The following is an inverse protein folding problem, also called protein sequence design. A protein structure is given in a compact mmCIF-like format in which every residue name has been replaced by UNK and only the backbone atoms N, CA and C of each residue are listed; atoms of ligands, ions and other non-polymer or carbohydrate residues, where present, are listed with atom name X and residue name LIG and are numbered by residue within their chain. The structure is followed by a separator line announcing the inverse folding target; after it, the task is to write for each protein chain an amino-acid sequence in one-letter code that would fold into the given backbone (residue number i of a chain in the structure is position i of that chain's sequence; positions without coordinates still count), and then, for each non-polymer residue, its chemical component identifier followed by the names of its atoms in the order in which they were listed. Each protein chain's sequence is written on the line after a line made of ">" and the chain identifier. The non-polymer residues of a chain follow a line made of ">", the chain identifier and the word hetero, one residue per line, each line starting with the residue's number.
data_IF_280871851685
#
_entry.id   IF_280871851685
#
_cell.length_a   1.000
_cell.length_b   1.000
_cell.length_c   1.000
_cell.angle_alpha   90.00
_cell.angle_beta   90.00
_cell.angle_gamma   90.00
#
_symmetry.space_group_name_H-M   'P 1'
#
loop_
_entity.id
_entity.type
_entity.pdbx_description
1 polymer ?
#
# COMPACT_ATOMS: atom_id res chain seq x y z
N UNK A 1 1.02 14.93 14.09
CA UNK A 1 1.12 14.97 12.68
C UNK A 1 -0.12 14.56 12.31
N UNK A 2 -0.48 16.13 11.05
CA UNK A 2 -1.32 16.69 10.12
C UNK A 2 -2.46 15.51 9.41
N UNK A 3 -2.17 14.41 9.69
CA UNK A 3 -2.63 13.50 8.21
C UNK A 3 -3.69 13.04 8.51
N UNK A 4 -4.76 13.33 7.94
CA UNK A 4 -6.46 12.71 7.51
C UNK A 4 -5.71 11.48 7.29
N UNK A 5 -6.40 9.62 7.91
CA UNK A 5 -6.31 9.03 7.49
C UNK A 5 -7.64 8.64 7.27
N UNK A 6 -7.86 7.51 6.31
CA UNK A 6 -8.85 6.44 6.33
C UNK A 6 -8.37 5.12 6.84
N UNK A 7 -9.22 4.10 7.15
CA UNK A 7 -8.41 2.99 7.32
C UNK A 7 -9.95 1.80 6.65
N UNK A 8 -9.14 0.61 6.28
CA UNK A 8 -10.01 -0.27 5.49
C UNK A 8 -9.20 -1.63 6.31
N UNK A 9 -10.24 -2.21 6.59
CA UNK A 9 -9.60 -3.49 7.49
C UNK A 9 -9.89 -4.43 6.39
N UNK A 10 -10.55 -4.27 4.67
CA UNK A 10 -10.72 -5.17 4.20
C UNK A 10 -10.87 -4.72 2.58
N UNK A 11 -9.66 -5.62 2.11
CA UNK A 11 -9.51 -5.04 0.83
C UNK A 11 -10.50 -4.89 -0.06
N UNK A 12 -11.86 -5.06 -0.57
CA UNK A 12 -12.83 -4.19 -0.91
C UNK A 12 -13.17 -3.12 -0.49
N UNK A 13 -13.50 -2.62 0.96
CA UNK A 13 -13.28 -1.42 1.65
C UNK A 13 -12.30 -0.88 0.86
N UNK A 14 -10.66 -0.95 1.29
CA UNK A 14 -9.79 -0.06 0.87
C UNK A 14 -10.24 0.02 -0.84
N UNK A 15 -10.49 -0.88 -1.60
CA UNK A 15 -10.28 -0.70 -3.25
C UNK A 15 -11.71 0.41 -3.59
N UNK A 16 -12.21 0.35 -2.83
CA UNK A 16 -13.57 1.08 -2.72
C UNK A 16 -13.21 2.68 -2.82
N UNK A 17 -12.47 2.48 -1.44
CA UNK A 17 -12.44 4.52 -1.03
C UNK A 17 -11.31 4.37 -2.11
N UNK A 18 -10.17 4.07 -2.55
CA UNK A 18 -9.21 4.45 -3.72
C UNK A 18 -10.17 5.15 -4.66
N UNK A 19 -10.87 4.67 -5.38
CA UNK A 19 -11.74 4.64 -6.08
C UNK A 19 -12.80 5.90 -6.29
N UNK A 20 -13.30 6.03 -5.07
CA UNK A 20 -13.83 6.95 -4.47
C UNK A 20 -13.78 8.26 -3.75
N UNK A 21 -12.38 8.74 -3.96
CA UNK A 21 -11.68 9.58 -3.04
C UNK A 21 -9.67 9.39 -3.53
N UNK A 22 -9.45 10.39 -3.65
CA UNK A 22 -8.11 10.60 -3.62
C UNK A 22 -7.43 11.05 -2.52
N UNK A 23 -6.03 10.62 -2.73
CA UNK A 23 -5.00 10.18 -1.28
C UNK A 23 -3.81 10.42 -2.08
N UNK A 24 -2.77 10.62 -1.17
CA UNK A 24 -1.41 11.25 -1.69
C UNK A 24 -0.31 9.80 -1.15
N UNK A 25 -1.07 8.90 -0.72
CA UNK A 25 -0.40 7.50 -0.51
C UNK A 25 -1.20 6.88 0.26
N UNK A 26 -0.90 5.67 -0.12
CA UNK A 26 -1.70 4.23 0.80
C UNK A 26 -0.68 3.81 1.01
N UNK A 27 -0.62 3.22 2.52
CA UNK A 27 -0.34 2.12 3.02
C UNK A 27 -0.90 0.46 2.99
N UNK A 28 -0.06 -0.24 2.23
CA UNK A 28 -1.15 -1.49 1.60
C UNK A 28 -0.08 -2.83 2.68
N UNK A 29 -1.30 -3.44 3.55
CA UNK A 29 -0.47 -4.50 3.69
C UNK A 29 -1.02 -6.07 3.08
N UNK A 30 0.35 -6.67 2.78
CA UNK A 30 0.27 -7.85 1.85
C UNK A 30 0.12 -9.25 2.73
N UNK A 31 0.58 -9.39 3.93
CA UNK A 31 -0.59 -10.06 4.62
C UNK A 31 -1.54 -9.85 5.59
N UNK A 32 -2.66 -10.06 4.89
CA UNK A 32 -4.11 -9.59 5.42
C UNK A 32 -4.50 -11.26 5.16
N UNK A 33 -5.57 -11.99 6.70
CA UNK A 33 -5.99 -12.80 7.04
C UNK A 33 -7.26 -13.40 5.41
N UNK A 34 -8.15 -12.47 5.23
CA UNK A 34 -9.21 -12.68 4.41
C UNK A 34 -8.80 -12.56 2.82
N UNK A 35 -7.76 -12.39 2.59
CA UNK A 35 -7.41 -11.34 0.93
C UNK A 35 -6.12 -11.10 0.57
N UNK A 36 -5.23 -11.27 -0.43
CA UNK A 36 -3.96 -11.11 -0.69
C UNK A 36 -3.93 -9.57 -0.73
N UNK A 37 -2.59 -8.83 -0.60
CA UNK A 37 -2.83 -7.29 -0.53
C UNK A 37 -2.35 -7.49 -2.59
N UNK A 38 -1.74 -8.46 -2.70
CA UNK A 38 -1.22 -8.67 -4.18
C UNK A 38 -2.54 -8.30 -5.38
N UNK A 39 -3.62 -8.55 -5.07
CA UNK A 39 -4.62 -8.65 -5.22
C UNK A 39 -5.30 -7.22 -5.65
N UNK A 40 -4.80 -6.25 -4.60
CA UNK A 40 -5.27 -5.30 -3.97
C UNK A 40 -4.62 -4.76 -5.60
N UNK A 41 -3.27 -4.80 -5.72
CA UNK A 41 -1.99 -4.22 -6.29
C UNK A 41 -2.60 -4.61 -7.76
N UNK A 42 -2.84 -5.93 -8.29
CA UNK A 42 -3.17 -6.41 -9.40
C UNK A 42 -4.52 -5.49 -9.84
N UNK A 43 -5.26 -5.07 -9.17
CA UNK A 43 -6.58 -3.66 -9.52
C UNK A 43 -5.86 -2.58 -9.84
N UNK A 44 -4.93 -1.94 -8.83
CA UNK A 44 -4.54 -0.60 -9.24
C UNK A 44 -3.66 -0.83 -10.71
N UNK A 45 -3.02 -2.23 -10.89
CA UNK A 45 -2.28 -1.80 -11.95
C UNK A 45 -3.00 -1.74 -13.36
N UNK A 46 -4.58 -2.50 -13.34
CA UNK A 46 -4.95 -2.60 -14.04
C UNK A 46 -6.58 -1.49 -14.17
N UNK A 47 -6.36 -0.73 -13.33
CA UNK A 47 -6.97 0.88 -13.20
C UNK A 47 -6.27 1.82 -13.86
N UNK A 48 -6.42 2.95 -14.09
CA UNK A 48 -5.59 4.38 -14.39
C UNK A 48 -5.50 5.07 -12.63
N UNK A 49 -5.95 4.81 -12.07
CA UNK A 49 -5.39 4.30 -10.59
C UNK A 49 -4.28 4.79 -10.37
N UNK A 50 -3.37 5.26 -9.68
CA UNK A 50 -1.65 5.73 -9.86
C UNK A 50 -1.66 5.93 -8.62
N UNK A 51 -2.26 5.53 -7.39
CA UNK A 51 -1.34 6.38 -5.60
C UNK A 51 -0.05 5.72 -6.05
N UNK A 52 0.54 6.50 -4.86
CA UNK A 52 2.06 6.17 -4.51
C UNK A 52 1.89 4.70 -3.45
N UNK A 53 2.37 3.99 -3.54
CA UNK A 53 1.75 2.70 -2.09
C UNK A 53 2.91 2.57 -1.46
N UNK A 54 3.13 2.11 -0.67
CA UNK A 54 3.81 1.91 0.20
C UNK A 54 3.68 0.36 1.19
N UNK A 55 4.04 -0.46 0.79
CA UNK A 55 3.94 -1.90 1.06
C UNK A 55 4.63 -1.69 2.52
N UNK A 56 3.76 -2.62 3.50
CA UNK A 56 4.30 -3.18 4.30
C UNK A 56 3.71 -4.90 5.15
N UNK A 57 4.62 -5.67 5.31
CA UNK A 57 4.50 -7.19 4.86
C UNK A 57 5.23 -8.06 6.43
N UNK A 58 4.29 -8.71 6.64
CA UNK A 58 4.76 -9.84 7.51
C UNK A 58 6.13 -10.86 7.02
N UNK A 59 5.15 -11.13 5.40
CA UNK A 59 6.03 -12.39 4.57
C UNK A 59 6.97 -11.90 3.39
N UNK A 60 7.90 -12.97 3.46
CA UNK A 60 8.66 -12.78 2.06
C UNK A 60 8.33 -12.32 1.08
N UNK A 61 8.35 -11.79 0.23
CA UNK A 61 7.53 -11.41 -1.01
C UNK A 61 8.34 -12.51 -2.21
N UNK A 62 7.48 -13.04 -2.82
CA UNK A 62 8.38 -14.38 -3.78
C UNK A 62 8.64 -13.37 -5.14
N UNK A 63 9.76 -13.77 -6.01
CA UNK A 63 10.23 -13.49 -7.43
C UNK A 63 8.91 -13.02 -8.02
N UNK A 64 8.04 -14.05 -8.02
CA UNK A 64 6.54 -13.94 -9.04
C UNK A 64 5.60 -12.58 -8.71
N UNK A 65 5.55 -12.30 -7.00
CA UNK A 65 4.82 -10.95 -6.79
C UNK A 65 5.81 -10.11 -6.64
N UNK A 66 6.81 -10.31 -6.78
CA UNK A 66 7.63 -8.78 -6.67
C UNK A 66 7.10 -7.96 -8.23
N UNK A 67 7.16 -9.32 -9.23
CA UNK A 67 6.56 -8.57 -10.55
C UNK A 67 5.31 -7.62 -10.42
N UNK A 68 4.37 -8.03 -9.99
CA UNK A 68 3.42 -7.39 -9.06
C UNK A 68 3.27 -6.34 -8.36
N UNK A 69 4.20 -6.31 -7.39
CA UNK A 69 4.61 -4.84 -7.05
C UNK A 69 5.53 -3.94 -8.24
N UNK A 70 6.61 -4.35 -8.86
CA UNK A 70 7.16 -3.75 -10.10
C UNK A 70 6.45 -3.13 -10.48
N UNK A 71 5.18 -3.36 -11.39
CA UNK A 71 4.39 -2.49 -12.16
C UNK A 71 3.07 -1.74 -11.71
N UNK A 72 3.43 -1.79 -9.90
CA UNK A 72 2.33 -0.62 -9.33
C UNK A 72 2.99 0.26 -9.04
N UNK A 73 2.63 1.44 -8.83
CA UNK A 73 3.31 2.75 -8.42
C UNK A 73 3.89 2.54 -6.73
N UNK A 74 4.24 1.37 -6.52
CA UNK A 74 5.01 0.85 -5.35
C UNK A 74 6.16 1.70 -5.22
N UNK A 75 6.26 3.00 -4.12
CA UNK A 75 7.76 3.47 -3.61
C UNK A 75 8.62 3.24 -2.71
N UNK A 76 8.37 2.17 -1.57
CA UNK A 76 8.83 1.68 -0.45
C UNK A 76 8.15 0.34 -0.19
N UNK A 77 8.81 -0.99 0.27
CA UNK A 77 8.42 -1.67 1.04
C UNK A 77 9.26 -2.17 1.92
N UNK A 78 8.43 -1.91 3.02
CA UNK A 78 8.90 -1.92 4.33
C UNK A 78 8.36 -3.47 5.05
N UNK A 79 9.39 -4.31 6.25
CA UNK A 79 9.52 -5.62 6.42
C UNK A 79 8.76 -5.25 7.69
N UNK A 80 7.52 -6.06 8.43
CA UNK A 80 7.37 -5.94 9.94
C UNK A 80 8.37 -6.88 10.81
N UNK A 81 8.28 -6.49 11.99
CA UNK A 81 8.16 -5.50 12.58
C UNK A 81 8.83 -3.66 12.27
N UNK A 82 8.21 -2.82 12.21
CA UNK A 82 8.90 -1.53 11.59
C UNK A 82 8.84 0.02 12.41
N UNK A 83 9.26 0.06 13.06
CA UNK A 83 10.15 1.31 13.83
C UNK A 83 8.84 2.34 13.15
N UNK A 84 7.83 2.96 14.50
CA UNK A 84 6.70 4.23 13.79
C UNK A 84 7.99 5.40 13.11
N UNK A 85 8.78 5.60 14.09
CA UNK A 85 9.65 7.23 13.45
C UNK A 85 10.12 6.18 11.82
N UNK A 86 10.58 5.15 11.79
CA UNK A 86 10.89 4.57 10.40
C UNK A 86 10.17 5.12 9.75
N UNK A 87 8.57 4.48 9.50
CA UNK A 87 7.22 4.48 8.71
C UNK A 87 6.75 5.98 8.94
N UNK A 88 6.95 6.62 9.68
CA UNK A 88 6.47 7.81 9.49
C UNK A 88 7.18 9.18 8.37
N UNK A 89 9.16 8.81 8.70
CA UNK A 89 9.97 9.20 7.90
C UNK A 89 9.72 8.88 6.86
N UNK A 90 9.43 7.62 6.23
CA UNK A 90 9.02 6.76 5.14
C UNK A 90 7.60 7.52 4.11
N UNK A 91 7.18 7.47 4.96
CA UNK A 91 5.54 8.21 4.46
C UNK A 91 5.22 9.88 4.18
N UNK A 92 6.27 10.76 4.66
CA UNK A 92 6.82 12.21 4.63
C UNK A 92 7.60 12.02 3.14
N UNK A 93 8.47 11.14 2.91
CA UNK A 93 9.31 11.28 1.54
C UNK A 93 8.31 10.57 0.46
N UNK A 94 7.29 10.05 0.36
CA UNK A 94 6.11 9.57 -0.35
C UNK A 94 5.32 10.58 -0.96
N UNK A 95 4.46 10.79 0.28
CA UNK A 95 3.59 11.85 0.37
C UNK A 95 3.99 13.23 0.21
N UNK A 96 5.42 13.22 -0.21
CA UNK A 96 6.03 14.91 -0.77
C UNK A 96 5.12 16.09 -0.03
N UNK A 97 5.18 15.37 1.27
CA UNK A 97 5.88 16.59 2.30
C UNK A 97 6.32 16.94 3.13
#
# INVERSE_FOLDING_TARGET
>A
NNHKCTIANHAQDGLEFMIKNEYDAVILDLTMPDMDGYDILEKINESDIRYKVIVLTASNISQENMEKIKQSETKIILQKPVDIDVLLEKISQVANL
#
